data_IF_721144214310
#
_entry.id   IF_721144214310
#
_cell.length_a   1.000
_cell.length_b   1.000
_cell.length_c   1.000
_cell.angle_alpha   90.00
_cell.angle_beta   90.00
_cell.angle_gamma   90.00
#
_symmetry.space_group_name_H-M   'P 1'
#
loop_
_entity.id
_entity.type
_entity.pdbx_description
1 polymer ?
#
# COMPACT_ATOMS: atom_id res chain seq x y z
N UNK A 1 -12.19 -9.92 -6.13
CA UNK A 1 -12.54 -9.40 -7.71
C UNK A 1 -11.59 -9.16 -8.31
N UNK A 2 -10.48 -8.35 -8.16
CA UNK A 2 -8.87 -7.51 -8.92
C UNK A 2 -8.55 -9.29 -9.80
N UNK A 3 -8.33 -10.18 -8.54
CA UNK A 3 -7.77 -11.30 -8.37
C UNK A 3 -8.46 -12.32 -9.52
N UNK A 4 -10.01 -11.97 -9.38
CA UNK A 4 -11.21 -13.03 -10.44
C UNK A 4 -10.69 -12.50 -11.66
N UNK A 5 -10.33 -10.94 -12.22
CA UNK A 5 -10.38 -10.35 -13.21
C UNK A 5 -8.49 -10.60 -13.90
N UNK A 6 -7.97 -11.86 -13.19
CA UNK A 6 -6.82 -11.79 -13.42
C UNK A 6 -5.33 -11.00 -13.34
N UNK A 7 -6.04 -10.24 -12.18
CA UNK A 7 -4.45 -9.52 -11.87
C UNK A 7 -4.20 -9.68 -10.80
N UNK A 8 -2.48 -9.88 -10.52
CA UNK A 8 -1.94 -10.36 -9.78
C UNK A 8 -1.54 -8.82 -8.64
N UNK A 9 -2.24 -9.55 -7.41
CA UNK A 9 -2.59 -8.70 -6.30
C UNK A 9 -1.39 -8.79 -5.17
N UNK A 10 -0.89 -7.50 -4.73
CA UNK A 10 0.67 -7.29 -3.67
C UNK A 10 0.10 -6.59 -2.48
N UNK A 11 -0.27 -7.42 -1.76
CA UNK A 11 -0.69 -6.27 -0.21
C UNK A 11 0.80 -5.59 0.59
N UNK A 12 0.65 -4.40 0.23
CA UNK A 12 1.60 -3.65 1.07
C UNK A 12 1.38 -3.04 2.39
N UNK A 13 2.29 -3.79 3.31
CA UNK A 13 1.74 -2.70 4.71
C UNK A 13 2.98 -3.33 5.56
N UNK A 14 2.94 -2.68 6.88
CA UNK A 14 4.04 -2.83 8.41
C UNK A 14 2.93 -4.27 8.43
N UNK A 15 3.85 -5.06 9.48
CA UNK A 15 3.05 -6.23 9.92
C UNK A 15 2.07 -6.44 10.99
N UNK A 16 2.11 -4.98 11.83
CA UNK A 16 0.71 -4.68 12.60
C UNK A 16 -0.44 -4.36 11.85
N UNK A 17 -0.43 -3.68 10.22
CA UNK A 17 -1.58 -3.54 9.87
C UNK A 17 -1.93 -4.89 9.12
N UNK A 18 -0.87 -5.76 8.66
CA UNK A 18 -1.59 -6.64 7.42
C UNK A 18 -2.69 -7.61 8.66
N UNK A 19 -3.96 -7.32 7.88
CA UNK A 19 -5.19 -8.96 8.29
C UNK A 19 -5.05 -10.08 9.13
N UNK A 20 -5.34 -10.07 9.54
CA UNK A 20 -5.60 -11.84 10.47
C UNK A 20 -6.33 -12.17 9.07
N UNK A 21 -5.80 -13.43 8.74
CA UNK A 21 -6.23 -14.20 7.67
C UNK A 21 -6.25 -13.71 5.96
N UNK A 22 -5.08 -13.11 6.25
CA UNK A 22 -4.42 -12.32 4.72
C UNK A 22 -4.14 -13.83 4.21
N UNK A 23 -3.37 -14.62 4.66
CA UNK A 23 -2.88 -15.77 3.97
C UNK A 23 -3.79 -16.78 3.22
N UNK A 24 -5.19 -16.60 3.89
CA UNK A 24 -6.25 -17.25 2.52
C UNK A 24 -6.74 -16.49 1.43
N UNK A 25 -6.10 -14.92 1.62
CA UNK A 25 -6.67 -14.39 0.39
C UNK A 25 -5.45 -14.64 -0.91
N UNK A 26 -5.97 -14.29 -1.91
CA UNK A 26 -5.21 -14.78 -3.30
C UNK A 26 -4.63 -13.41 -3.87
N UNK A 27 -3.47 -13.15 -3.57
CA UNK A 27 -2.24 -12.08 -3.27
C UNK A 27 -1.50 -12.51 -2.67
N UNK A 28 -0.14 -11.89 -3.00
CA UNK A 28 1.26 -11.87 -1.82
C UNK A 28 0.82 -10.97 -1.13
N UNK A 29 2.28 -10.99 -0.23
CA UNK A 29 2.17 -9.43 1.03
C UNK A 29 3.42 -9.14 1.03
N UNK A 30 3.35 -7.75 1.22
CA UNK A 30 5.06 -7.21 0.74
C UNK A 30 4.95 -6.58 2.06
N UNK A 31 6.12 -6.20 2.86
CA UNK A 31 6.53 -5.43 4.00
C UNK A 31 7.20 -3.97 3.51
N UNK A 32 7.49 -4.21 2.59
CA UNK A 32 8.34 -2.83 1.85
C UNK A 32 7.60 -2.69 0.21
N UNK A 33 7.62 -1.10 0.37
CA UNK A 33 6.93 -0.53 -0.68
C UNK A 33 8.23 -0.23 -2.01
N UNK A 34 9.06 -0.23 -1.55
CA UNK A 34 10.12 -0.27 -2.80
C UNK A 34 10.54 -1.21 -3.83
N UNK A 35 9.96 -2.48 -2.92
CA UNK A 35 10.94 -3.49 -3.53
C UNK A 35 9.44 -4.24 -5.12
N UNK A 36 8.28 -3.12 -4.46
CA UNK A 36 7.34 -4.03 -5.41
C UNK A 36 6.77 -2.70 -6.63
N UNK A 37 7.29 -1.40 -6.16
CA UNK A 37 6.79 -0.46 -7.08
C UNK A 37 7.41 -0.49 -8.44
N UNK A 38 8.89 -1.25 -9.34
CA UNK A 38 9.34 -1.09 -10.57
C UNK A 38 8.50 -2.01 -11.22
N UNK A 39 7.55 -3.50 -10.96
CA UNK A 39 7.12 -4.44 -11.46
C UNK A 39 5.60 -3.67 -11.29
N UNK A 40 4.87 -2.85 -10.78
CA UNK A 40 3.22 -2.60 -10.64
C UNK A 40 2.72 -1.83 -11.88
N UNK A 41 2.05 -1.84 -12.35
CA UNK A 41 1.04 -1.36 -13.37
C UNK A 41 0.03 -0.56 -12.29
N UNK A 42 -0.03 -1.09 -11.84
CA UNK A 42 -1.05 0.43 -10.41
C UNK A 42 -1.11 0.02 -9.38
N UNK A 43 -0.88 1.29 -8.65
CA UNK A 43 -0.70 1.69 -6.81
C UNK A 43 -1.97 2.04 -6.54
N UNK A 44 -2.53 1.23 -5.76
CA UNK A 44 -3.59 1.64 -4.73
C UNK A 44 -3.28 2.19 -3.59
N UNK A 45 -3.35 3.43 -3.07
CA UNK A 45 -2.98 3.92 -2.18
C UNK A 45 -4.54 3.93 -1.51
N UNK A 46 -4.25 3.56 -0.21
CA UNK A 46 -5.13 3.51 1.33
C UNK A 46 -4.94 4.45 2.04
N UNK A 47 -6.07 5.32 2.44
CA UNK A 47 -6.18 6.37 3.60
C UNK A 47 -5.63 5.42 4.93
N UNK A 48 -4.77 6.22 5.74
CA UNK A 48 -4.77 5.34 7.16
C UNK A 48 -6.13 5.85 7.93
N UNK A 49 -6.91 5.10 7.93
CA UNK A 49 -7.80 5.02 9.52
C UNK A 49 -7.33 5.25 10.74
N UNK A 50 -6.63 6.52 10.78
CA UNK A 50 -6.52 7.16 12.27
C UNK A 50 -7.70 7.02 13.09
N UNK A 51 -8.63 7.40 12.95
CA UNK A 51 -9.95 6.93 13.86
C UNK A 51 -10.53 5.69 13.95
N UNK A 52 -9.71 4.61 13.80
CA UNK A 52 -9.55 3.39 13.77
C UNK A 52 -8.38 2.78 15.14
N UNK A 53 -7.17 3.57 14.71
CA UNK A 53 -6.45 3.16 15.06
C UNK A 53 -6.31 3.55 17.15
N UNK A 54 -7.19 2.77 17.77
CA UNK A 54 -7.39 2.97 19.43
C UNK A 54 -5.87 1.91 20.22
N UNK A 55 -5.08 1.04 19.12
CA UNK A 55 -4.05 0.80 19.72
C UNK A 55 -2.68 1.40 18.95
N UNK A 56 -1.52 1.04 19.67
CA UNK A 56 -0.34 2.13 18.93
C UNK A 56 0.17 1.06 17.49
N UNK A 57 -0.23 1.01 16.38
CA UNK A 57 -0.06 0.18 15.51
C UNK A 57 1.36 0.65 14.78
N UNK A 58 1.51 1.46 14.84
CA UNK A 58 2.76 2.13 14.39
C UNK A 58 3.34 3.56 14.77
N UNK A 59 4.85 3.77 15.12
CA UNK A 59 5.27 5.23 15.96
C UNK A 59 4.69 6.42 15.69
N UNK A 60 4.49 6.80 14.69
CA UNK A 60 4.26 7.95 14.03
C UNK A 60 3.54 7.83 12.93
N UNK A 61 2.61 8.92 12.35
CA UNK A 61 2.23 8.93 11.07
C UNK A 61 3.26 9.27 10.20
N UNK A 62 4.74 10.19 10.38
CA UNK A 62 5.53 10.37 9.50
C UNK A 62 6.31 9.68 9.30
N UNK A 63 6.46 8.09 10.04
CA UNK A 63 7.01 7.45 9.81
C UNK A 63 6.44 6.02 8.99
N UNK A 64 5.23 6.16 9.01
CA UNK A 64 4.36 5.50 8.28
C UNK A 64 4.55 5.88 6.78
N UNK A 65 4.57 7.62 6.31
CA UNK A 65 4.60 8.62 5.05
C UNK A 65 6.12 7.81 5.17
N UNK A 66 6.28 7.71 5.55
CA UNK A 66 8.07 7.48 4.16
C UNK A 66 8.36 6.28 4.67
N UNK A 67 8.13 5.19 5.21
CA UNK A 67 7.59 4.00 4.59
C UNK A 67 7.05 3.34 3.20
N UNK A 68 6.15 4.18 3.58
CA UNK A 68 4.70 3.63 2.76
C UNK A 68 4.27 4.57 2.07
N UNK A 69 3.99 6.06 2.19
CA UNK A 69 3.83 6.78 1.14
C UNK A 69 4.72 6.84 0.11
N UNK A 70 3.72 7.32 -0.79
CA UNK A 70 3.81 7.31 -2.49
C UNK A 70 4.32 8.45 -3.14
N UNK A 71 6.19 9.18 -2.97
CA UNK A 71 6.20 10.44 -2.66
C UNK A 71 7.47 10.39 -4.65
N UNK A 72 7.36 11.80 -5.12
CA UNK A 72 7.98 11.68 -6.22
C UNK A 72 8.79 10.83 -6.62
N UNK A 73 9.98 10.42 -5.53
CA UNK A 73 11.15 9.70 -6.21
C UNK A 73 10.47 8.07 -6.24
N UNK A 74 9.61 7.83 -5.29
CA UNK A 74 9.03 6.46 -5.80
C UNK A 74 8.33 6.38 -7.10
N UNK A 75 7.62 6.99 -7.20
CA UNK A 75 6.82 7.79 -8.65
C UNK A 75 7.52 7.66 -9.55
N UNK A 76 8.77 7.67 -9.50
CA UNK A 76 9.86 7.61 -11.06
C UNK A 76 10.24 6.83 -11.07
N UNK A 77 10.31 5.51 -10.00
CA UNK A 77 10.63 4.12 -10.07
C UNK A 77 9.62 2.63 -10.55
N UNK A 78 8.42 3.55 -11.05
CA UNK A 78 7.08 2.80 -11.63
C UNK A 78 7.44 2.67 -12.75
N UNK A 79 6.96 1.77 -13.65
CA UNK A 79 6.87 2.03 -15.29
C UNK A 79 6.01 3.27 -15.58
N UNK A 80 6.39 3.66 -16.55
CA UNK A 80 5.88 4.26 -17.76
C UNK A 80 4.50 4.94 -17.64
N UNK A 81 3.60 3.43 -17.98
CA UNK A 81 2.74 3.60 -17.72
C UNK A 81 1.81 3.52 -16.66
N UNK A 82 1.97 2.96 -15.71
CA UNK A 82 1.74 2.63 -14.14
C UNK A 82 0.57 4.25 -13.70
N UNK A 83 -0.41 3.18 -13.18
CA UNK A 83 -1.07 4.64 -12.71
C UNK A 83 -1.74 4.44 -11.31
N UNK A 84 -1.49 5.51 -10.60
CA UNK A 84 -1.92 6.08 -8.97
C UNK A 84 -3.09 6.05 -8.95
N UNK A 85 -3.80 5.36 -7.74
CA UNK A 85 -5.18 5.18 -7.65
C UNK A 85 -5.07 5.63 -6.06
N UNK A 86 -6.65 6.13 -5.47
CA UNK A 86 -7.03 6.32 -4.47
C UNK A 86 -8.50 6.35 -4.19
N UNK A 87 -9.11 5.35 -3.11
CA UNK A 87 -10.26 5.14 -3.52
C UNK A 87 -11.31 6.52 -2.77
N UNK A 88 -10.85 7.39 -2.01
CA UNK A 88 -11.83 8.67 -1.53
C UNK A 88 -10.50 9.67 -0.47
N UNK A 89 -10.93 10.38 0.13
CA UNK A 89 -10.15 11.57 0.74
C UNK A 89 -8.98 11.38 0.97
N UNK A 90 -7.37 12.13 -0.08
CA UNK A 90 -6.26 11.78 0.36
C UNK A 90 -5.83 12.68 1.25
N UNK A 91 -5.10 11.90 2.27
CA UNK A 91 -4.17 12.59 3.10
C UNK A 91 -3.12 13.02 2.93
N UNK A 92 -2.78 14.57 2.24
CA UNK A 92 -1.48 14.98 1.55
C UNK A 92 -0.24 15.47 2.58
N UNK A 93 0.56 14.58 2.87
CA UNK A 93 1.28 14.95 3.87
C UNK A 93 3.06 14.50 3.11
#
# INVERSE_FOLDING_TARGET
LLTTLGAHVTLVAPPTLVPVGVEKWPCDVSYSLDDVLAKSDAVMMLRVQRERMNAAYFPTEREYSRRYGLDGERMAKMPEHAIVMHPGPMVRG
#
